data_IF_381860198015
#
_entry.id   IF_381860198015
#
_cell.length_a   1.000
_cell.length_b   1.000
_cell.length_c   1.000
_cell.angle_alpha   90.00
_cell.angle_beta   90.00
_cell.angle_gamma   90.00
#
_symmetry.space_group_name_H-M   'P 1'
#
loop_
_entity.id
_entity.type
_entity.pdbx_description
1 polymer ?
#
# COMPACT_ATOMS: atom_id res chain seq x y z
N UNK A 1 -6.55 5.94 9.06
CA UNK A 1 -5.76 6.10 7.82
C UNK A 1 -5.37 7.43 8.23
N UNK A 2 -4.35 8.34 8.05
CA UNK A 2 -4.53 9.70 8.11
C UNK A 2 -3.87 9.67 6.69
N UNK A 3 -5.24 10.18 5.91
CA UNK A 3 -4.64 10.51 4.20
C UNK A 3 -3.42 11.79 4.07
N UNK A 4 -2.75 11.79 4.18
CA UNK A 4 -2.23 12.88 3.62
C UNK A 4 -1.90 12.96 2.15
N UNK A 5 -2.64 13.73 1.62
CA UNK A 5 -2.45 13.43 0.52
C UNK A 5 -1.37 15.02 0.08
N UNK A 6 -0.49 14.84 -1.10
CA UNK A 6 0.96 15.40 -1.16
C UNK A 6 0.30 17.13 -2.06
N UNK A 7 -1.53 16.82 -2.71
CA UNK A 7 -1.58 18.03 -3.10
C UNK A 7 -2.96 18.25 -2.47
N UNK A 8 -3.39 17.86 -1.05
CA UNK A 8 -4.26 17.94 -0.69
C UNK A 8 -5.35 19.59 -0.08
N UNK A 9 -6.18 20.22 -0.28
CA UNK A 9 -6.43 21.37 0.04
C UNK A 9 -6.09 22.06 0.84
N UNK A 10 -5.68 23.13 1.00
CA UNK A 10 -4.84 24.13 1.61
C UNK A 10 -5.16 23.69 3.32
N UNK A 11 -4.09 23.42 4.38
CA UNK A 11 -4.09 23.23 5.70
C UNK A 11 -4.99 24.27 6.33
N UNK A 12 -6.67 23.57 6.47
CA UNK A 12 -7.57 24.46 6.84
C UNK A 12 -7.48 24.29 9.06
N UNK A 13 -6.33 23.88 9.05
CA UNK A 13 -6.46 23.45 10.42
C UNK A 13 -6.97 22.31 11.19
N UNK A 14 -7.64 21.83 9.69
CA UNK A 14 -8.37 20.60 11.33
C UNK A 14 -8.07 19.21 10.77
N UNK A 15 -7.94 18.36 11.56
CA UNK A 15 -7.85 16.90 11.37
C UNK A 15 -9.11 16.42 11.15
N UNK A 16 -8.84 15.08 10.38
CA UNK A 16 -9.82 14.35 10.42
C UNK A 16 -9.12 12.82 10.69
N UNK A 17 -10.29 12.07 11.21
CA UNK A 17 -9.98 11.02 11.28
C UNK A 17 -11.34 9.88 10.90
N UNK A 18 -10.57 9.08 9.68
CA UNK A 18 -12.10 8.22 9.39
C UNK A 18 -11.97 6.94 9.89
N UNK A 19 -12.91 5.70 10.21
CA UNK A 19 -12.61 4.65 10.36
C UNK A 19 -13.68 3.87 10.06
N UNK A 20 -13.51 2.81 9.24
CA UNK A 20 -14.72 2.02 8.40
C UNK A 20 -15.26 0.73 9.39
N UNK A 21 -16.11 0.51 9.47
CA UNK A 21 -16.98 -0.67 10.62
C UNK A 21 -17.67 -1.22 9.47
N UNK A 22 -17.52 -2.96 9.15
CA UNK A 22 -18.58 -3.34 8.26
C UNK A 22 -19.57 -3.55 9.25
N UNK A 23 -20.30 -3.49 7.45
CA UNK A 23 -22.14 -3.74 8.48
C UNK A 23 -22.63 -5.10 7.91
N UNK A 24 -22.78 -6.14 9.08
CA UNK A 24 -23.24 -7.27 8.00
C UNK A 24 -24.74 -7.09 7.90
N UNK A 25 -25.37 -8.45 6.89
CA UNK A 25 -25.91 -8.49 6.18
C UNK A 25 -27.47 -8.71 6.81
N UNK A 26 -27.05 -8.78 8.42
CA UNK A 26 -28.33 -8.59 9.45
C UNK A 26 -28.32 -7.26 9.92
N UNK A 27 -27.76 -6.35 9.38
CA UNK A 27 -27.94 -5.49 9.96
C UNK A 27 -26.77 -4.42 11.34
N UNK A 28 -26.27 -5.93 12.02
CA UNK A 28 -24.94 -5.76 12.86
C UNK A 28 -24.05 -4.96 12.67
N UNK A 29 -23.01 -4.56 13.30
CA UNK A 29 -21.48 -4.35 13.46
C UNK A 29 -20.53 -5.08 13.97
N UNK A 30 -19.56 -5.79 13.42
CA UNK A 30 -18.40 -6.26 14.35
C UNK A 30 -17.25 -5.14 14.44
N UNK A 31 -17.47 -5.18 15.67
CA UNK A 31 -15.82 -4.57 16.18
C UNK A 31 -15.03 -5.58 16.93
N UNK A 32 -14.00 -5.53 16.84
CA UNK A 32 -12.82 -6.69 17.56
C UNK A 32 -13.50 -8.46 18.09
N UNK A 33 -14.03 -8.75 16.76
CA UNK A 33 -14.84 -10.07 16.81
C UNK A 33 -16.32 -10.04 17.71
N UNK A 34 -16.95 -9.06 18.01
CA UNK A 34 -17.75 -8.57 18.95
C UNK A 34 -19.22 -8.22 18.20
N UNK A 35 -20.54 -8.66 17.73
CA UNK A 35 -21.39 -7.77 18.11
C UNK A 35 -21.77 -6.90 18.83
N UNK A 36 -21.74 -5.70 17.83
CA UNK A 36 -22.34 -4.19 18.04
C UNK A 36 -23.00 -3.64 17.47
N UNK A 37 -23.48 -2.42 17.90
CA UNK A 37 -24.83 -1.44 16.58
C UNK A 37 -23.75 -0.05 16.83
N UNK A 38 -24.61 0.78 15.40
CA UNK A 38 -24.05 2.03 15.43
C UNK A 38 -24.23 2.67 16.18
N UNK A 39 -25.11 2.59 17.84
CA UNK A 39 -25.25 3.82 18.65
C UNK A 39 -24.59 3.04 19.60
N UNK A 40 -23.92 1.91 19.61
CA UNK A 40 -23.06 1.34 20.61
C UNK A 40 -21.61 1.75 20.34
N UNK A 41 -21.24 1.75 19.27
CA UNK A 41 -19.85 2.56 18.73
C UNK A 41 -20.19 3.92 18.84
N UNK A 42 -20.91 4.61 18.25
CA UNK A 42 -20.70 6.26 18.43
C UNK A 42 -20.68 6.22 20.20
N UNK A 43 -21.16 6.30 21.03
CA UNK A 43 -21.28 6.45 22.37
C UNK A 43 -19.71 5.83 23.18
N UNK A 44 -18.94 4.63 22.59
CA UNK A 44 -17.77 4.33 23.07
C UNK A 44 -16.87 5.23 22.39
N UNK A 45 -16.84 6.15 21.07
CA UNK A 45 -15.99 7.30 20.83
C UNK A 45 -16.40 8.45 21.38
N UNK A 46 -17.51 9.03 21.46
CA UNK A 46 -17.73 9.58 21.84
C UNK A 46 -17.38 9.83 23.82
N UNK A 47 -17.35 8.70 24.47
CA UNK A 47 -16.69 8.83 25.83
C UNK A 47 -15.46 8.49 25.50
N UNK A 48 -14.78 7.73 24.60
CA UNK A 48 -12.94 8.22 24.51
C UNK A 48 -12.51 9.37 24.45
N UNK A 49 -13.54 10.15 23.27
CA UNK A 49 -13.16 11.45 23.01
C UNK A 49 -13.28 12.61 24.31
N UNK A 50 -13.94 12.51 25.22
CA UNK A 50 -14.27 13.37 26.33
C UNK A 50 -12.99 12.89 27.35
N UNK A 51 -12.58 11.38 27.33
CA UNK A 51 -11.21 11.38 28.47
C UNK A 51 -10.43 11.68 27.55
N UNK A 52 -10.03 11.72 26.59
CA UNK A 52 -9.07 12.62 25.69
C UNK A 52 -8.94 13.97 26.39
N UNK A 53 -10.02 14.77 26.29
CA UNK A 53 -9.83 15.68 26.66
C UNK A 53 -9.07 16.33 27.67
N UNK A 54 -9.64 15.44 29.07
CA UNK A 54 -8.60 15.77 29.89
C UNK A 54 -6.72 15.33 29.78
N UNK A 55 -6.70 15.51 28.77
CA UNK A 55 -4.92 14.87 28.46
C UNK A 55 -4.59 15.84 27.38
N UNK A 56 -5.56 16.68 26.39
CA UNK A 56 -4.81 17.12 25.27
C UNK A 56 -6.06 17.99 24.61
N UNK A 57 -5.79 19.00 24.11
CA UNK A 57 -6.61 19.62 23.44
C UNK A 57 -6.93 19.19 22.02
N UNK A 58 -8.13 18.71 21.69
CA UNK A 58 -9.06 17.99 20.79
C UNK A 58 -9.87 18.49 20.01
N UNK A 59 -9.83 19.85 20.23
CA UNK A 59 -10.65 21.08 19.02
C UNK A 59 -12.12 20.75 19.37
N UNK A 60 -13.00 20.92 18.83
CA UNK A 60 -14.65 20.45 18.54
C UNK A 60 -15.11 19.11 18.50
N UNK A 61 -14.12 18.29 18.46
CA UNK A 61 -14.29 16.72 18.33
C UNK A 61 -15.71 16.52 17.83
N UNK A 62 -15.92 16.46 16.85
CA UNK A 62 -17.59 16.66 15.77
C UNK A 62 -17.45 14.70 15.16
N UNK A 63 -18.20 14.16 15.76
CA UNK A 63 -18.54 13.05 15.50
C UNK A 63 -19.67 12.60 14.06
N UNK A 64 -18.91 12.32 12.79
CA UNK A 64 -20.18 12.39 11.63
C UNK A 64 -20.04 10.76 11.62
N UNK A 65 -21.38 10.24 10.89
CA UNK A 65 -21.51 9.21 11.03
C UNK A 65 -22.43 8.99 9.14
N UNK A 66 -21.37 8.58 8.13
CA UNK A 66 -21.65 8.44 6.80
C UNK A 66 -21.69 7.12 6.15
N UNK A 67 -22.82 6.74 5.49
CA UNK A 67 -22.88 5.47 4.62
C UNK A 67 -22.54 5.39 3.73
N UNK A 68 -20.98 4.39 3.48
CA UNK A 68 -20.22 4.26 2.39
C UNK A 68 -21.00 3.19 1.71
N UNK A 69 -21.74 3.46 0.57
CA UNK A 69 -21.34 2.00 -0.55
C UNK A 69 -20.72 1.20 -0.35
N UNK A 70 -20.79 0.02 -0.80
CA UNK A 70 -19.68 -1.04 -1.04
C UNK A 70 -19.32 -0.92 -1.97
N UNK A 71 -18.20 0.11 -2.13
CA UNK A 71 -17.71 0.45 -3.08
C UNK A 71 -16.19 -0.91 -3.45
N UNK A 72 -16.06 -1.91 -4.63
CA UNK A 72 -15.19 -2.43 -4.23
C UNK A 72 -13.53 -1.73 -4.51
N UNK A 73 -13.77 -1.31 -3.03
CA UNK A 73 -12.10 -0.76 -3.01
C UNK A 73 -10.65 -1.69 -3.65
N UNK A 74 -11.22 -3.00 -3.67
CA UNK A 74 -10.19 -4.13 -3.96
C UNK A 74 -9.79 -3.64 -5.90
N UNK A 75 -10.39 -3.33 -6.33
CA UNK A 75 -10.71 -2.72 -7.70
C UNK A 75 -10.60 -0.95 -7.82
N UNK A 76 -11.04 -0.45 -6.94
CA UNK A 76 -10.92 0.82 -7.34
C UNK A 76 -9.55 1.53 -7.29
N UNK A 77 -8.86 1.27 -6.22
CA UNK A 77 -7.58 1.96 -6.37
C UNK A 77 -7.16 1.88 -7.52
N UNK A 78 -6.90 0.91 -8.50
CA UNK A 78 -6.52 0.74 -10.19
C UNK A 78 -6.96 2.13 -10.45
N UNK A 79 -7.62 2.85 -10.55
CA UNK A 79 -8.22 4.09 -10.77
C UNK A 79 -7.18 5.14 -11.10
N UNK A 80 -6.74 5.07 -9.90
CA UNK A 80 -5.51 5.84 -9.31
C UNK A 80 -4.12 5.67 -9.07
N UNK A 81 -3.59 4.44 -9.98
CA UNK A 81 -2.69 4.13 -10.15
C UNK A 81 -1.97 4.00 -11.49
N UNK A 82 -1.33 4.82 -11.61
CA UNK A 82 -1.06 5.20 -13.01
C UNK A 82 0.62 4.82 -13.26
N UNK A 83 0.95 5.13 -14.08
CA UNK A 83 2.71 4.49 -14.58
C UNK A 83 3.41 5.64 -14.08
N UNK A 84 4.45 5.22 -13.38
CA UNK A 84 5.40 7.16 -13.35
C UNK A 84 7.22 6.23 -13.35
N UNK A 85 7.81 7.04 -13.56
CA UNK A 85 9.16 6.93 -13.60
C UNK A 85 9.91 6.84 -12.09
N UNK A 86 11.41 6.29 -12.05
CA UNK A 86 12.03 6.24 -10.81
C UNK A 86 13.20 6.34 -11.75
N UNK A 87 13.62 7.32 -11.60
CA UNK A 87 15.34 7.90 -12.99
C UNK A 87 14.81 7.06 -14.02
N UNK A 88 15.31 6.14 -14.90
CA UNK A 88 15.23 5.51 -16.13
C UNK A 88 14.72 4.31 -16.31
N UNK A 89 13.46 4.24 -15.15
CA UNK A 89 12.80 2.66 -14.70
C UNK A 89 11.73 3.29 -15.03
N UNK A 90 11.05 2.53 -15.95
CA UNK A 90 9.33 2.98 -15.56
C UNK A 90 8.91 1.45 -15.25
N UNK A 91 8.27 2.31 -13.79
CA UNK A 91 7.05 1.64 -13.09
C UNK A 91 5.41 1.43 -13.55
N UNK A 92 4.90 0.35 -14.10
CA UNK A 92 3.95 0.24 -14.81
C UNK A 92 3.21 -1.06 -14.01
N UNK A 93 1.04 -0.49 -13.95
CA UNK A 93 0.63 -1.75 -13.75
C UNK A 93 0.35 -2.89 -14.76
N UNK A 94 0.03 -4.19 -14.24
CA UNK A 94 -0.34 -4.73 -15.59
C UNK A 94 -1.31 -4.69 -16.67
N UNK A 95 -2.39 -3.69 -16.34
CA UNK A 95 -3.39 -3.04 -17.24
C UNK A 95 -2.88 -1.85 -17.94
N UNK A 96 -1.92 -1.11 -17.89
CA UNK A 96 -1.69 -0.17 -19.01
C UNK A 96 -0.64 -0.80 -19.86
N UNK A 97 -0.57 0.02 -21.08
CA UNK A 97 0.16 0.28 -21.58
C UNK A 97 1.59 0.70 -22.31
N UNK A 98 3.13 -0.08 -22.21
CA UNK A 98 4.00 0.84 -22.57
C UNK A 98 4.21 1.84 -23.94
N UNK A 99 3.99 2.60 -23.51
CA UNK A 99 4.13 3.82 -24.62
C UNK A 99 5.30 3.50 -25.63
N UNK A 100 5.40 3.51 -26.48
CA UNK A 100 6.83 3.70 -27.90
C UNK A 100 7.74 4.32 -27.47
N UNK A 101 7.72 5.55 -26.58
CA UNK A 101 8.69 6.07 -26.22
C UNK A 101 9.70 5.70 -25.34
N UNK A 102 8.90 4.83 -24.34
CA UNK A 102 9.58 3.90 -23.05
C UNK A 102 9.89 2.54 -23.94
N UNK A 103 10.13 2.28 -24.66
CA UNK A 103 10.32 0.28 -25.11
C UNK A 103 11.72 0.27 -24.73
N UNK A 104 12.90 1.53 -24.21
CA UNK A 104 14.19 1.18 -24.60
C UNK A 104 14.61 1.38 -23.57
N UNK A 105 13.44 1.67 -21.92
CA UNK A 105 13.58 2.09 -20.77
C UNK A 105 13.51 0.12 -19.96
N UNK A 106 13.98 0.47 -18.82
CA UNK A 106 13.77 -0.65 -17.62
C UNK A 106 12.27 -0.85 -17.00
N UNK A 107 11.34 -1.95 -17.62
CA UNK A 107 9.81 -1.71 -17.37
C UNK A 107 10.35 -2.26 -16.37
N UNK A 108 9.49 -2.26 -15.05
CA UNK A 108 9.08 -3.05 -14.04
C UNK A 108 7.07 -2.98 -13.89
N UNK A 109 6.98 -3.88 -13.85
CA UNK A 109 5.39 -4.18 -13.42
C UNK A 109 5.48 -4.54 -12.54
N UNK A 110 4.60 -3.98 -11.57
CA UNK A 110 3.94 -3.85 -10.37
C UNK A 110 2.40 -3.92 -10.13
N UNK A 111 1.95 -4.79 -9.06
CA UNK A 111 0.23 -4.73 -9.28
C UNK A 111 0.39 -4.86 -8.20
N UNK A 112 -0.12 -3.48 -7.18
CA UNK A 112 -0.04 -3.68 -5.59
C UNK A 112 -0.64 -4.88 -4.94
N UNK A 113 -2.10 -4.63 -5.81
CA UNK A 113 -2.86 -5.34 -5.01
C UNK A 113 -3.68 -4.73 -3.74
N UNK A 114 -3.51 -5.88 -2.45
CA UNK A 114 -3.67 -5.56 -1.19
C UNK A 114 -2.89 -5.26 -0.69
N UNK A 115 -1.06 -5.98 -0.89
CA UNK A 115 -0.06 -5.70 -0.46
C UNK A 115 0.56 -4.17 -0.36
N UNK A 116 1.13 -3.71 0.53
CA UNK A 116 1.93 -2.73 0.38
C UNK A 116 3.16 -2.28 -0.42
N UNK A 117 3.37 -1.66 -1.41
CA UNK A 117 4.73 -1.06 -1.86
C UNK A 117 4.31 -1.10 -3.69
N UNK A 118 3.83 -0.07 -3.78
CA UNK A 118 3.64 0.55 -4.78
C UNK A 118 5.03 1.48 -5.78
N UNK A 119 5.52 1.31 -4.80
CA UNK A 119 7.04 2.17 -5.18
C UNK A 119 6.76 3.94 -5.41
N UNK A 120 5.61 3.97 -5.16
CA UNK A 120 5.46 5.79 -5.59
C UNK A 120 6.08 6.51 -4.17
N UNK A 121 5.94 5.72 -3.04
CA UNK A 121 6.63 6.53 -1.38
C UNK A 121 8.39 6.73 -1.79
N UNK A 122 8.58 8.04 -1.30
CA UNK A 122 10.12 8.68 -1.56
C UNK A 122 11.23 7.67 -1.23
N UNK A 123 10.71 7.00 -0.05
CA UNK A 123 11.53 6.01 0.80
C UNK A 123 12.10 4.88 0.33
N UNK A 124 10.93 4.56 -0.90
CA UNK A 124 11.08 3.21 -1.56
C UNK A 124 12.22 3.72 -2.93
N UNK A 125 11.76 4.87 -3.11
CA UNK A 125 12.53 5.18 -4.91
C UNK A 125 13.64 5.33 -3.95
N UNK A 126 14.25 5.98 -2.97
CA UNK A 126 15.42 6.05 -2.28
C UNK A 126 15.99 4.60 -2.17
N UNK A 127 15.60 3.81 -1.71
CA UNK A 127 15.80 2.24 -1.73
C UNK A 127 16.51 2.00 -3.25
N UNK A 128 15.81 2.04 -4.05
CA UNK A 128 15.89 1.61 -5.42
C UNK A 128 17.26 2.73 -5.80
N UNK A 129 17.43 3.50 -5.83
CA UNK A 129 18.02 4.19 -6.31
C UNK A 129 19.78 3.58 -5.48
N UNK A 130 19.77 3.20 -4.20
CA UNK A 130 20.56 2.91 -3.57
C UNK A 130 21.11 1.34 -4.18
N UNK A 131 19.98 0.52 -3.83
CA UNK A 131 20.03 -0.84 -4.31
C UNK A 131 20.67 -0.83 -5.67
N UNK A 132 21.02 0.16 -7.01
CA UNK A 132 21.38 -0.01 -8.61
C UNK A 132 23.08 0.11 -7.71
N UNK A 133 23.46 0.77 -6.84
CA UNK A 133 25.11 0.89 -6.72
C UNK A 133 25.69 -0.30 -6.04
N UNK A 134 25.02 -0.97 -5.35
CA UNK A 134 25.39 -2.65 -4.91
C UNK A 134 25.53 -3.54 -5.82
N UNK A 135 24.10 -3.68 -5.93
CA UNK A 135 23.91 -4.98 -6.57
C UNK A 135 25.04 -5.29 -7.28
N UNK A 136 25.44 -6.88 -7.65
CA UNK A 136 26.12 -7.98 -8.41
C UNK A 136 25.96 -8.77 -8.12
N UNK A 137 26.39 -9.81 -9.26
CA UNK A 137 25.92 -10.92 -10.10
C UNK A 137 26.11 -11.99 -8.71
N UNK A 138 26.83 -11.60 -8.05
CA UNK A 138 27.02 -12.47 -6.67
C UNK A 138 26.48 -12.46 -5.53
N UNK A 139 25.72 -11.06 -5.89
CA UNK A 139 24.00 -10.63 -4.45
C UNK A 139 23.25 -11.67 -4.32
N UNK A 140 23.48 -12.00 -2.78
CA UNK A 140 21.78 -12.38 -2.47
C UNK A 140 21.31 -11.74 -1.33
N UNK A 141 20.06 -11.06 -1.56
CA UNK A 141 19.41 -10.16 -1.20
C UNK A 141 18.56 -11.19 -0.18
N UNK A 142 18.12 -10.32 1.22
CA UNK A 142 17.03 -10.73 1.90
C UNK A 142 16.10 -8.78 1.90
N UNK A 143 15.05 -9.12 1.66
CA UNK A 143 14.20 -8.07 2.03
C UNK A 143 13.30 -8.59 2.82
N UNK A 144 13.48 -7.55 4.14
CA UNK A 144 12.16 -7.82 5.03
C UNK A 144 11.17 -6.23 5.01
N UNK A 145 9.87 -7.23 4.94
CA UNK A 145 8.82 -6.37 4.88
C UNK A 145 8.68 -6.31 3.72
N UNK A 146 9.10 -7.44 2.89
CA UNK A 146 8.79 -7.12 0.99
C UNK A 146 7.53 -6.71 0.35
N UNK A 147 6.65 -6.94 1.34
CA UNK A 147 5.07 -6.50 0.31
C UNK A 147 5.05 -6.86 -1.11
N UNK A 148 4.73 -5.97 -2.18
CA UNK A 148 4.91 -6.39 -3.71
C UNK A 148 6.44 -7.02 -4.09
N UNK A 149 6.70 -7.18 -2.92
CA UNK A 149 8.37 -7.80 -3.72
C UNK A 149 9.13 -6.23 -4.64
N UNK A 150 8.66 -5.20 -4.49
CA UNK A 150 9.24 -4.37 -5.62
C UNK A 150 10.70 -4.48 -5.33
N UNK A 151 11.30 -4.21 -4.20
CA UNK A 151 12.80 -4.11 -4.00
C UNK A 151 13.50 -5.39 -4.32
N UNK A 152 13.09 -6.39 -4.11
CA UNK A 152 13.58 -8.29 -4.24
C UNK A 152 13.82 -8.31 -6.11
N UNK A 153 12.23 -7.96 -6.20
CA UNK A 153 12.23 -8.11 -8.12
C UNK A 153 13.00 -7.38 -8.86
N UNK A 154 13.00 -5.83 -8.42
CA UNK A 154 14.19 -4.73 -8.71
C UNK A 154 15.70 -5.16 -8.61
N UNK A 155 16.14 -5.84 -7.71
CA UNK A 155 17.50 -6.55 -7.34
C UNK A 155 17.87 -7.12 -8.38
N UNK A 156 16.87 -8.26 -8.32
CA UNK A 156 17.20 -9.58 -9.37
C UNK A 156 16.86 -9.01 -10.75
N UNK A 157 16.35 -7.95 -11.15
CA UNK A 157 16.23 -7.69 -12.59
C UNK A 157 17.48 -6.60 -12.66
N UNK A 158 18.58 -5.99 -11.82
CA UNK A 158 19.94 -5.42 -12.02
C UNK A 158 20.72 -6.57 -11.53
N UNK A 159 20.68 -7.80 -11.94
CA UNK A 159 21.31 -9.04 -11.90
C UNK A 159 21.89 -9.30 -10.46
N UNK A 160 20.66 -9.52 -9.26
CA UNK A 160 21.69 -10.25 -8.37
C UNK A 160 20.86 -11.72 -8.51
N UNK A 161 21.82 -12.46 -7.78
CA UNK A 161 22.25 -13.99 -7.98
C UNK A 161 20.76 -14.50 -7.44
N UNK A 162 20.28 -13.70 -6.44
CA UNK A 162 18.87 -14.29 -5.90
C UNK A 162 18.33 -13.22 -4.33
N UNK A 163 17.17 -13.64 -4.26
CA UNK A 163 16.25 -12.85 -3.41
C UNK A 163 15.65 -13.70 -2.47
N UNK A 164 15.23 -13.23 -1.26
CA UNK A 164 14.80 -14.16 -0.27
C UNK A 164 14.01 -12.45 0.13
N UNK A 165 12.37 -12.67 0.26
CA UNK A 165 11.46 -11.98 0.75
C UNK A 165 10.45 -12.71 2.06
N UNK A 166 10.42 -11.66 3.27
CA UNK A 166 10.30 -11.71 4.03
C UNK A 166 8.67 -11.04 4.50
N UNK A 167 7.55 -11.45 4.67
CA UNK A 167 6.28 -10.31 5.27
C UNK A 167 5.71 -11.03 6.37
N UNK A 168 4.64 -9.99 7.20
CA UNK A 168 3.95 -10.43 8.22
C UNK A 168 2.60 -10.88 7.36
N UNK A 169 2.24 -10.03 6.58
CA UNK A 169 1.19 -10.10 5.66
C UNK A 169 1.19 -11.17 4.99
N UNK A 170 0.21 -12.00 4.85
CA UNK A 170 0.19 -13.49 4.00
C UNK A 170 -0.25 -12.87 2.49
N UNK A 171 -0.88 -12.24 2.55
CA UNK A 171 -1.40 -11.08 1.36
C UNK A 171 -0.06 -10.55 0.16
N UNK A 172 1.11 -10.93 1.02
CA UNK A 172 2.36 -10.17 0.20
C UNK A 172 2.96 -11.77 -0.37
N UNK A 173 2.54 -13.04 -0.03
CA UNK A 173 2.98 -13.91 -0.94
C UNK A 173 2.53 -13.49 -2.16
N UNK A 174 1.23 -13.93 -2.25
CA UNK A 174 0.18 -14.13 -3.67
C UNK A 174 0.95 -12.89 -4.46
N UNK A 175 1.18 -11.80 -3.62
CA UNK A 175 1.56 -10.23 -4.53
C UNK A 175 2.42 -10.63 -5.07
N UNK A 176 3.52 -11.00 -4.45
CA UNK A 176 5.10 -11.29 -4.85
C UNK A 176 4.83 -12.48 -5.98
N UNK A 177 4.50 -13.21 -6.23
CA UNK A 177 4.22 -14.28 -6.64
C UNK A 177 4.01 -13.90 -8.02
N UNK A 178 2.86 -13.41 -7.92
CA UNK A 178 2.06 -11.97 -9.32
C UNK A 178 3.28 -11.50 -9.76
N UNK A 179 4.08 -10.88 -9.40
CA UNK A 179 4.55 -9.73 -9.04
C UNK A 179 6.04 -10.26 -10.19
N UNK A 180 5.91 -11.40 -9.66
CA UNK A 180 7.41 -12.20 -10.38
C UNK A 180 7.68 -12.78 -11.99
N UNK A 181 6.13 -13.08 -11.91
CA UNK A 181 5.46 -13.77 -13.40
C UNK A 181 5.68 -12.89 -14.48
N UNK A 182 4.23 -11.68 -13.85
CA UNK A 182 4.70 -10.85 -15.04
C UNK A 182 6.04 -10.03 -15.56
N UNK A 183 7.08 -10.13 -14.71
CA UNK A 183 7.91 -9.35 -14.34
C UNK A 183 9.20 -10.56 -15.22
N UNK A 184 8.56 -11.80 -15.51
CA UNK A 184 9.61 -13.02 -15.84
C UNK A 184 11.25 -13.47 -15.00
N UNK A 185 10.48 -12.97 -13.62
CA UNK A 185 11.56 -13.73 -12.50
C UNK A 185 11.30 -15.20 -12.56
N UNK A 186 12.60 -15.49 -12.66
CA UNK A 186 12.57 -17.29 -12.51
C UNK A 186 12.47 -17.34 -11.43
N UNK A 187 11.80 -18.44 -10.73
CA UNK A 187 11.35 -18.98 -9.59
C UNK A 187 12.18 -19.19 -8.43
N UNK A 188 13.34 -19.89 -9.27
CA UNK A 188 15.05 -20.52 -8.68
C UNK A 188 15.24 -19.10 -8.15
N UNK A 189 15.40 -18.05 -8.49
CA UNK A 189 16.04 -16.74 -7.78
C UNK A 189 15.33 -16.02 -6.59
N UNK A 190 14.20 -16.45 -6.28
CA UNK A 190 13.34 -15.69 -5.68
C UNK A 190 12.17 -16.95 -4.66
N UNK A 191 12.53 -16.71 -3.19
CA UNK A 191 11.94 -17.81 -2.09
C UNK A 191 11.17 -16.53 -1.16
#
# INVERSE_FOLDING_TARGET
FVDILPDGPEDDGIAYLSFFVEEKEDGSLEVAGEKTTTEAVLADVKRELEDLRQFMDIGEASVVVDETEDIDWINNWKQYFHQFYIDDILVIPSWENIKPEDTDKMVLHIDPGTAFGTGMHETTQLCIRQLRKFITPETELLDVGTGSGILAILSLMFGAKHAVGTDLDICAVEAVAQNCEVNGIDPAQFD
#
